data_IF_087056745671
#
_entry.id   IF_087056745671
#
_cell.length_a   1.000
_cell.length_b   1.000
_cell.length_c   1.000
_cell.angle_alpha   90.00
_cell.angle_beta   90.00
_cell.angle_gamma   90.00
#
_symmetry.space_group_name_H-M   'P 1'
#
loop_
_entity.id
_entity.type
_entity.pdbx_description
1 polymer ?
#
# COMPACT_ATOMS: atom_id res chain seq x y z
N UNK A 1 7.16 16.79 13.35
CA UNK A 1 8.51 16.44 12.42
C UNK A 1 8.69 17.48 11.91
N UNK A 2 8.12 17.57 10.56
CA UNK A 2 8.76 18.53 9.69
C UNK A 2 8.73 20.31 10.42
N UNK A 3 8.07 20.67 10.87
CA UNK A 3 7.83 21.63 12.10
C UNK A 3 8.98 21.84 13.03
N UNK A 4 9.37 20.62 13.92
CA UNK A 4 10.63 20.57 13.75
C UNK A 4 11.92 20.52 13.64
N UNK A 5 12.09 20.05 12.17
CA UNK A 5 13.22 20.60 11.59
C UNK A 5 13.18 21.56 11.28
N UNK A 6 12.24 22.41 10.50
CA UNK A 6 12.12 23.65 10.19
C UNK A 6 12.57 25.36 11.67
N UNK A 7 12.06 24.18 13.04
CA UNK A 7 12.73 25.28 14.39
C UNK A 7 13.90 24.90 14.88
N UNK A 8 14.42 23.88 14.52
CA UNK A 8 15.63 23.08 14.69
C UNK A 8 15.78 22.20 15.76
N UNK A 9 14.99 22.00 16.22
CA UNK A 9 14.28 20.84 17.05
C UNK A 9 14.98 19.67 17.05
N UNK A 10 15.28 19.26 15.27
CA UNK A 10 16.45 17.72 15.06
C UNK A 10 16.68 18.33 13.35
N UNK A 11 18.04 18.35 13.43
CA UNK A 11 19.16 18.64 12.90
C UNK A 11 18.72 18.00 11.00
N UNK A 12 18.19 17.01 11.20
CA UNK A 12 17.67 16.73 9.64
C UNK A 12 16.69 15.96 9.52
N UNK A 13 15.63 15.90 8.70
CA UNK A 13 14.55 14.97 8.62
C UNK A 13 14.96 13.36 9.12
N UNK A 14 16.03 12.89 9.21
CA UNK A 14 16.42 11.78 9.19
C UNK A 14 16.06 11.34 10.93
N UNK A 15 17.38 12.33 11.44
CA UNK A 15 16.87 12.25 12.60
C UNK A 15 15.62 12.51 13.26
N UNK A 16 14.75 13.42 12.93
CA UNK A 16 13.21 13.32 13.21
C UNK A 16 12.60 12.43 12.64
N UNK A 17 12.73 11.23 11.63
CA UNK A 17 11.99 10.05 11.67
C UNK A 17 12.34 8.98 12.33
N UNK A 18 13.87 8.82 12.64
CA UNK A 18 14.57 7.58 13.77
C UNK A 18 13.90 7.92 15.34
N UNK A 19 13.48 9.23 15.56
CA UNK A 19 13.06 9.63 16.97
C UNK A 19 11.66 9.61 17.33
N UNK A 20 10.84 9.57 15.81
CA UNK A 20 9.56 9.92 16.12
C UNK A 20 8.97 8.72 15.58
N UNK A 21 9.17 7.90 14.44
CA UNK A 21 8.48 7.08 13.77
C UNK A 21 9.45 5.36 14.48
N UNK A 22 8.22 4.62 14.89
CA UNK A 22 8.29 3.20 15.55
C UNK A 22 7.93 2.42 14.30
N UNK A 23 8.36 1.18 14.45
CA UNK A 23 7.73 -0.10 13.82
C UNK A 23 6.40 -0.60 15.15
N UNK A 24 5.07 -0.45 14.67
CA UNK A 24 4.37 -1.36 15.66
C UNK A 24 4.07 -2.98 15.15
N UNK A 25 4.49 -2.94 14.12
CA UNK A 25 3.50 -4.37 13.19
C UNK A 25 4.52 -4.65 12.02
N UNK A 26 5.38 -5.51 12.19
CA UNK A 26 5.99 -6.04 10.88
C UNK A 26 5.74 -7.33 10.12
N UNK A 27 5.43 -7.39 9.42
CA UNK A 27 4.51 -8.66 8.82
C UNK A 27 5.61 -9.30 7.68
N UNK A 28 5.98 -10.20 7.23
CA UNK A 28 7.27 -11.43 6.95
C UNK A 28 6.10 -11.72 5.62
N UNK A 29 6.29 -12.33 4.23
CA UNK A 29 5.75 -13.04 3.45
C UNK A 29 5.82 -14.09 3.92
N UNK A 30 4.88 -15.04 4.16
CA UNK A 30 4.59 -16.44 4.12
C UNK A 30 4.84 -17.19 2.62
N UNK A 31 5.46 -17.72 2.34
CA UNK A 31 6.12 -18.39 1.09
C UNK A 31 4.96 -19.41 0.87
N UNK A 32 4.05 -20.20 1.89
CA UNK A 32 3.02 -21.15 1.92
C UNK A 32 2.10 -20.75 1.14
N UNK A 33 2.04 -19.33 1.88
CA UNK A 33 0.87 -18.24 1.31
C UNK A 33 0.57 -17.40 0.59
N UNK A 34 1.63 -17.49 -0.01
CA UNK A 34 2.13 -16.69 -1.57
C UNK A 34 1.17 -17.42 -2.53
N UNK A 35 2.05 -19.04 -2.76
CA UNK A 35 0.81 -19.52 -4.31
C UNK A 35 -0.44 -19.34 -4.09
N UNK A 36 -1.19 -19.11 -3.04
CA UNK A 36 -2.62 -19.35 -2.85
C UNK A 36 -3.18 -17.73 -2.99
N UNK A 37 -2.26 -16.45 -2.79
CA UNK A 37 -2.46 -15.54 -3.35
C UNK A 37 -2.16 -15.74 -4.71
N UNK A 38 -1.39 -15.68 -5.42
CA UNK A 38 -1.00 -16.05 -6.76
C UNK A 38 -2.14 -16.47 -7.78
N UNK A 39 -2.82 -17.51 -7.68
CA UNK A 39 -4.13 -18.43 -7.85
C UNK A 39 -4.95 -17.71 -7.66
N UNK A 40 -5.81 -17.05 -6.67
CA UNK A 40 -6.47 -16.04 -6.68
C UNK A 40 -6.19 -14.85 -7.75
N UNK A 41 -5.23 -14.49 -7.34
CA UNK A 41 -4.77 -12.85 -8.27
C UNK A 41 -5.04 -13.25 -9.55
N UNK A 42 -4.84 -14.41 -9.93
CA UNK A 42 -4.76 -14.59 -11.86
C UNK A 42 -6.09 -14.66 -11.82
N UNK A 43 -7.19 -15.21 -10.60
CA UNK A 43 -8.29 -15.04 -10.85
C UNK A 43 -9.25 -13.83 -11.08
N UNK A 44 -8.55 -13.71 -10.37
CA UNK A 44 -9.18 -11.66 -10.03
C UNK A 44 -9.11 -11.17 -11.41
N UNK A 45 -7.24 -10.90 -11.60
CA UNK A 45 -7.08 -10.51 -13.13
C UNK A 45 -8.17 -10.76 -14.10
N UNK A 46 -8.17 -12.21 -14.43
CA UNK A 46 -9.47 -12.90 -15.26
C UNK A 46 -10.62 -11.86 -16.06
N UNK A 47 -11.49 -12.02 -14.22
CA UNK A 47 -12.59 -11.09 -13.77
C UNK A 47 -12.57 -10.04 -13.97
N UNK A 48 -11.40 -9.22 -14.13
CA UNK A 48 -11.34 -8.00 -14.15
C UNK A 48 -11.21 -7.60 -15.45
N UNK A 49 -10.57 -8.32 -16.15
CA UNK A 49 -9.82 -7.80 -17.57
C UNK A 49 -11.17 -7.66 -18.44
N UNK A 50 -11.92 -9.12 -17.94
CA UNK A 50 -13.05 -9.44 -19.01
C UNK A 50 -14.47 -8.15 -18.57
N UNK A 51 -14.43 -7.52 -17.24
CA UNK A 51 -15.45 -7.00 -17.40
C UNK A 51 -15.39 -5.32 -17.05
N UNK A 52 -14.07 -5.00 -17.08
CA UNK A 52 -13.75 -3.38 -16.66
C UNK A 52 -14.24 -2.63 -17.73
N UNK A 53 -14.79 -3.13 -18.76
CA UNK A 53 -15.09 -1.95 -20.28
C UNK A 53 -16.86 -1.86 -19.56
N UNK A 54 -17.31 -3.15 -19.17
CA UNK A 54 -18.92 -3.09 -18.86
C UNK A 54 -18.97 -2.51 -17.45
N UNK A 55 -18.18 -2.74 -16.73
CA UNK A 55 -18.39 -2.12 -15.19
C UNK A 55 -18.40 -0.31 -15.59
N UNK A 56 -17.32 -0.10 -16.13
CA UNK A 56 -17.39 1.69 -16.87
C UNK A 56 -17.81 2.48 -17.38
N UNK A 57 -18.74 1.42 -18.39
CA UNK A 57 -20.03 2.00 -18.87
C UNK A 57 -21.23 1.95 -17.71
N UNK A 58 -21.33 1.13 -17.07
CA UNK A 58 -22.37 1.09 -16.21
C UNK A 58 -22.04 2.11 -15.35
N UNK A 59 -20.63 2.35 -14.79
CA UNK A 59 -20.23 3.60 -14.31
C UNK A 59 -20.73 5.09 -14.47
N UNK A 60 -20.90 5.67 -15.73
CA UNK A 60 -21.30 6.68 -16.69
C UNK A 60 -22.87 6.53 -16.49
N UNK A 61 -23.89 6.07 -15.88
CA UNK A 61 -24.76 5.91 -16.17
C UNK A 61 -25.92 6.42 -14.89
N UNK A 62 -25.01 6.72 -14.20
CA UNK A 62 -25.61 7.66 -12.88
C UNK A 62 -24.82 9.23 -12.99
#
# INVERSE_FOLDING_TARGET
>A
MLAGVAVGEYSSYKEAVENTVKDDKVYYPDSSNGKQYDIRYSIYKDIYSKNKNLLHRISKLD
#
